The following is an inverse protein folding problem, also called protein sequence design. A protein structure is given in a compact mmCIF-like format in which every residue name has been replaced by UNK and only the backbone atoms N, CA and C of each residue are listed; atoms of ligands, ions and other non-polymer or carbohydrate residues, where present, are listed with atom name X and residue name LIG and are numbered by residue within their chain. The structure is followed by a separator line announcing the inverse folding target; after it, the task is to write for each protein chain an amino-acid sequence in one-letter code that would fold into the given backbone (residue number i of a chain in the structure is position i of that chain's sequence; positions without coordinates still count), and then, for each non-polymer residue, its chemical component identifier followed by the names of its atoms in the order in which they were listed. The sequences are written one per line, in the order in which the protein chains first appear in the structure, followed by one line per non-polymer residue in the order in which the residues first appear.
data_IF_896314130606
#
_entry.id   IF_896314130606
#
_cell.length_a   1.000
_cell.length_b   1.000
_cell.length_c   1.000
_cell.angle_alpha   90.00
_cell.angle_beta   90.00
_cell.angle_gamma   90.00
#
_symmetry.space_group_name_H-M   'P 1'
#
loop_
_entity.id
_entity.type
_entity.pdbx_description
1 polymer ?
#
# COMPACT_ATOMS: atom_id res chain seq x y z
N UNK A 1 -20.10 -7.61 -14.34
CA UNK A 1 -19.03 -7.30 -13.71
C UNK A 1 -17.55 -8.00 -14.64
N UNK A 2 -17.23 -6.97 -15.80
CA UNK A 2 -15.95 -7.62 -16.38
C UNK A 2 -14.80 -8.09 -15.72
N UNK A 3 -14.06 -9.33 -15.99
CA UNK A 3 -12.94 -9.91 -15.41
C UNK A 3 -11.94 -8.84 -15.26
N UNK A 4 -11.27 -7.87 -16.58
CA UNK A 4 -10.73 -6.71 -16.10
C UNK A 4 -11.04 -6.11 -14.77
N UNK A 5 -12.35 -5.56 -14.64
CA UNK A 5 -12.42 -4.73 -13.39
C UNK A 5 -12.09 -5.59 -12.40
N UNK A 6 -12.61 -6.61 -11.93
CA UNK A 6 -12.37 -7.64 -10.80
C UNK A 6 -10.88 -7.73 -10.52
N UNK A 7 -9.91 -7.21 -11.76
CA UNK A 7 -8.27 -7.59 -11.60
C UNK A 7 -7.90 -6.36 -11.04
N UNK A 8 -8.50 -5.06 -11.59
CA UNK A 8 -7.96 -3.80 -10.97
C UNK A 8 -8.18 -3.72 -9.54
N UNK A 9 -9.56 -4.22 -8.90
CA UNK A 9 -9.85 -4.20 -7.65
C UNK A 9 -9.36 -5.16 -6.85
N UNK A 10 -8.95 -6.05 -7.59
CA UNK A 10 -8.09 -7.08 -6.65
C UNK A 10 -6.66 -6.47 -6.71
N UNK A 11 -5.84 -6.39 -7.52
CA UNK A 11 -5.00 -5.84 -7.16
C UNK A 11 -4.74 -4.41 -6.39
N UNK A 12 -5.62 -3.23 -6.36
CA UNK A 12 -5.86 -2.14 -5.46
C UNK A 12 -5.89 -2.51 -4.07
N UNK A 13 -6.75 -3.34 -3.72
CA UNK A 13 -6.75 -3.82 -2.62
C UNK A 13 -5.89 -5.05 -1.93
N UNK A 14 -5.51 -5.71 -2.91
CA UNK A 14 -4.06 -6.04 -2.34
C UNK A 14 -3.00 -4.99 -1.79
N UNK A 15 -2.43 -4.64 -2.52
CA UNK A 15 -1.65 -3.42 -2.78
C UNK A 15 -2.19 -2.55 -1.31
N UNK A 16 -3.13 -2.07 -1.15
CA UNK A 16 -3.33 -1.11 -0.09
C UNK A 16 -3.30 -2.41 1.29
N UNK A 17 -3.71 -3.61 1.03
CA UNK A 17 -3.57 -4.60 2.34
C UNK A 17 -2.52 -4.99 2.63
N UNK A 18 -1.38 -5.11 2.19
CA UNK A 18 0.44 -5.06 1.96
C UNK A 18 0.54 -3.91 2.82
N UNK A 19 0.28 -2.42 2.12
CA UNK A 19 0.69 -1.13 3.03
C UNK A 19 0.51 -1.30 4.07
N UNK A 20 -1.07 -1.21 4.17
CA UNK A 20 -1.54 -1.52 5.94
C UNK A 20 -0.70 -2.61 6.60
N UNK A 21 -0.64 -3.78 6.13
CA UNK A 21 0.02 -5.06 7.18
C UNK A 21 1.44 -4.16 7.32
N UNK A 22 2.34 -3.55 6.70
CA UNK A 22 3.63 -3.11 6.63
C UNK A 22 3.04 -1.94 7.75
N UNK A 23 2.64 -1.01 7.72
CA UNK A 23 2.19 -0.29 8.33
C UNK A 23 1.87 -0.34 10.05
N UNK A 24 1.23 -1.88 10.09
CA UNK A 24 0.66 -2.24 11.51
C UNK A 24 2.15 -2.54 12.07
N UNK A 25 2.22 -3.43 11.64
CA UNK A 25 3.88 -4.46 12.21
C UNK A 25 5.21 -3.07 12.41
N UNK A 26 5.59 -2.16 11.60
CA UNK A 26 6.32 -1.05 11.51
C UNK A 26 5.51 -0.64 12.72
N UNK A 27 4.42 0.21 12.79
CA UNK A 27 4.15 0.88 14.07
C UNK A 27 3.65 -0.22 15.73
N UNK A 28 4.15 -1.16 15.21
CA UNK A 28 3.78 -2.35 16.47
C UNK A 28 5.30 -2.28 17.33
N UNK A 29 6.12 -2.54 16.00
CA UNK A 29 7.70 -2.37 16.35
C UNK A 29 8.41 -0.93 16.71
N UNK A 30 7.63 -0.11 16.12
CA UNK A 30 8.06 1.43 16.92
C UNK A 30 7.60 1.87 18.19
N UNK A 31 6.70 1.22 18.96
CA UNK A 31 6.21 1.31 20.04
C UNK A 31 6.56 1.53 21.21
N UNK A 32 8.19 0.91 21.17
CA UNK A 32 9.14 0.83 22.09
C UNK A 32 9.83 1.72 22.19
N UNK A 33 10.40 2.91 20.50
CA UNK A 33 10.94 3.93 19.93
C UNK A 33 10.51 4.84 21.17
N UNK A 34 11.20 6.07 21.30
CA UNK A 34 10.90 7.55 21.49
C UNK A 34 10.49 7.94 20.85
N UNK A 35 9.63 9.53 21.36
CA UNK A 35 8.53 9.64 20.47
C UNK A 35 9.63 11.03 19.73
N UNK A 36 9.15 11.06 17.69
CA UNK A 36 9.92 11.96 17.98
C UNK A 36 10.87 11.32 16.88
N UNK A 37 11.04 9.80 16.80
CA UNK A 37 11.59 8.85 15.60
C UNK A 37 10.46 8.07 14.94
N UNK A 38 9.54 7.95 15.37
CA UNK A 38 8.72 7.83 13.86
C UNK A 38 8.40 8.07 12.69
N UNK A 39 9.23 7.16 11.77
CA UNK A 39 9.33 8.21 10.45
C UNK A 39 7.63 8.13 9.52
N UNK A 40 7.23 6.77 9.68
CA UNK A 40 6.11 6.74 8.97
C UNK A 40 5.27 5.81 9.74
N UNK A 41 3.44 6.19 9.60
CA UNK A 41 2.68 5.26 10.26
C UNK A 41 1.59 4.47 9.10
N UNK A 42 0.69 3.93 9.87
CA UNK A 42 -0.34 2.85 9.32
C UNK A 42 -0.78 3.42 7.95
N UNK A 43 -1.23 4.87 7.94
CA UNK A 43 -2.09 5.59 6.69
C UNK A 43 -0.86 6.23 5.45
N UNK A 44 0.69 5.99 5.94
CA UNK A 44 1.25 6.24 5.29
C UNK A 44 1.71 5.09 4.33
N UNK A 45 2.16 4.21 4.87
CA UNK A 45 2.43 2.46 4.37
C UNK A 45 1.27 1.88 3.19
N UNK A 46 -0.13 2.33 3.85
CA UNK A 46 -1.39 1.76 3.40
C UNK A 46 -1.69 2.89 1.92
N UNK A 47 -0.84 3.90 1.90
CA UNK A 47 -1.31 5.11 0.46
C UNK A 47 -0.25 4.91 -0.12
N UNK A 48 1.02 4.47 0.31
CA UNK A 48 2.37 4.43 -0.58
C UNK A 48 1.71 2.84 -1.41
N UNK A 49 1.12 1.77 -0.96
CA UNK A 49 0.61 0.96 -1.21
C UNK A 49 -0.28 0.87 -2.44
N UNK A 50 -1.26 1.30 -1.83
CA UNK A 50 -2.14 2.00 -2.86
C UNK A 50 -1.69 2.56 -4.46
N UNK A 51 -0.97 3.84 -4.03
CA UNK A 51 -0.16 4.28 -4.82
C UNK A 51 0.53 3.37 -5.74
N UNK A 52 1.11 2.51 -5.15
CA UNK A 52 2.90 1.62 -6.25
C UNK A 52 1.54 0.42 -6.67
N UNK A 53 0.21 0.36 -6.44
CA UNK A 53 -0.54 -0.55 -6.98
C UNK A 53 -1.36 -0.17 -8.38
N UNK A 54 -1.73 1.09 -7.99
CA UNK A 54 -2.07 2.09 -9.08
C UNK A 54 -1.19 2.36 -10.10
N UNK A 55 0.08 2.50 -9.92
CA UNK A 55 1.35 2.83 -11.08
C UNK A 55 1.67 1.68 -11.42
N UNK A 56 1.34 0.75 -10.76
CA UNK A 56 1.77 -0.77 -11.40
C UNK A 56 0.29 -1.13 -12.70
N UNK A 57 -0.41 -0.90 -12.29
CA UNK A 57 -1.49 -0.87 -13.35
C UNK A 57 -1.45 0.34 -14.50
N UNK A 58 -1.40 1.10 -14.04
CA UNK A 58 -0.56 2.31 -15.35
C UNK A 58 0.40 2.20 -16.37
N UNK A 59 1.52 1.39 -15.64
CA UNK A 59 2.23 0.73 -16.44
C UNK A 59 2.18 0.14 -17.52
N UNK A 60 1.06 -1.17 -17.12
CA UNK A 60 0.59 -1.93 -17.77
C UNK A 60 -0.37 -1.37 -18.90
N UNK A 61 -0.79 0.33 -19.08
CA UNK A 61 -1.04 0.36 -20.34
C UNK A 61 -0.31 2.07 -21.14
N UNK A 62 0.79 1.93 -20.42
CA UNK A 62 1.88 3.64 -20.76
C UNK A 62 3.02 3.12 -21.00
N UNK A 63 3.62 1.94 -20.29
CA UNK A 63 4.75 1.49 -20.68
C UNK A 63 5.09 0.39 -21.94
N UNK A 64 6.31 0.77 -22.25
CA UNK A 64 6.92 0.15 -23.52
C UNK A 64 6.41 -1.35 -23.33
#
# INVERSE_FOLDING_TARGET
MTTAQQHVFLVLGISLAIGLLIGVERGWKEREVAEGKRIAGVRTFGLLGLLGGALGLLSEQLGP
#
